data_IF_342150225098
#
_entry.id   IF_342150225098
#
_cell.length_a   1.000
_cell.length_b   1.000
_cell.length_c   1.000
_cell.angle_alpha   90.00
_cell.angle_beta   90.00
_cell.angle_gamma   90.00
#
_symmetry.space_group_name_H-M   'P 1'
#
loop_
_entity.id
_entity.type
_entity.pdbx_description
1 polymer ?
#
# COMPACT_ATOMS: atom_id res chain seq x y z
N UNK A 1 -18.77 5.26 3.04
CA UNK A 1 -18.41 4.04 4.20
C UNK A 1 -19.04 2.92 3.54
N UNK A 2 -17.52 2.06 3.46
CA UNK A 2 -17.95 1.01 2.55
C UNK A 2 -17.62 -0.09 3.64
N UNK A 3 -18.32 -1.33 4.28
CA UNK A 3 -17.70 -2.37 4.62
C UNK A 3 -17.19 -3.42 3.51
N UNK A 4 -15.99 -3.64 4.07
CA UNK A 4 -14.59 -4.04 3.27
C UNK A 4 -15.37 -5.23 3.49
N UNK A 5 -15.72 -5.91 1.97
CA UNK A 5 -16.01 -7.09 1.98
C UNK A 5 -14.78 -8.29 2.33
N UNK A 6 -15.18 -9.42 2.43
CA UNK A 6 -14.14 -10.64 3.05
C UNK A 6 -12.95 -10.64 2.19
N UNK A 7 -13.09 -10.61 0.92
CA UNK A 7 -11.45 -10.85 0.22
C UNK A 7 -11.13 -9.19 0.34
N UNK A 8 -11.31 -8.07 0.05
CA UNK A 8 -11.08 -6.95 0.77
C UNK A 8 -10.08 -6.91 1.73
N UNK A 9 -10.84 -7.22 2.98
CA UNK A 9 -9.88 -7.55 4.56
C UNK A 9 -9.00 -8.83 4.18
N UNK A 10 -8.85 -9.66 3.35
CA UNK A 10 -8.27 -10.67 3.51
C UNK A 10 -6.75 -9.92 2.33
N UNK A 11 -7.09 -9.25 1.81
CA UNK A 11 -5.99 -8.69 0.90
C UNK A 11 -5.00 -7.34 1.83
N UNK A 12 -6.19 -6.80 2.59
CA UNK A 12 -5.67 -5.44 3.57
C UNK A 12 -4.67 -6.14 4.77
N UNK A 13 -4.92 -7.38 5.57
CA UNK A 13 -4.60 -7.95 6.24
C UNK A 13 -2.86 -8.91 5.52
N UNK A 14 -2.91 -9.20 4.35
CA UNK A 14 -1.73 -9.31 3.30
C UNK A 14 -0.79 -8.05 2.98
N UNK A 15 -1.28 -7.20 2.41
CA UNK A 15 -0.58 -5.97 2.09
C UNK A 15 0.19 -5.27 3.67
N UNK A 16 -0.55 -5.20 4.51
CA UNK A 16 -0.04 -4.23 5.96
C UNK A 16 1.36 -4.91 6.63
N UNK A 17 1.73 -6.41 6.91
CA UNK A 17 2.76 -6.66 7.31
C UNK A 17 3.75 -6.49 6.06
N UNK A 18 3.73 -6.30 4.58
CA UNK A 18 4.47 -6.30 3.32
C UNK A 18 5.10 -4.61 3.89
N UNK A 19 3.93 -3.78 4.10
CA UNK A 19 4.29 -2.51 4.03
C UNK A 19 5.48 -2.36 5.00
N UNK A 20 4.98 -2.39 5.77
CA UNK A 20 5.93 -2.61 7.50
C UNK A 20 7.16 -2.85 7.04
N UNK A 21 7.24 -4.57 6.34
CA UNK A 21 8.47 -5.12 6.35
C UNK A 21 9.47 -4.37 4.59
N UNK A 22 8.65 -3.79 4.45
CA UNK A 22 9.49 -2.94 3.25
C UNK A 22 10.30 -1.66 3.72
N UNK A 23 9.24 -0.95 4.73
CA UNK A 23 9.90 0.34 5.54
C UNK A 23 11.41 -0.01 6.27
N UNK A 24 11.12 -1.14 6.50
CA UNK A 24 12.40 -2.07 7.64
C UNK A 24 13.80 -2.22 6.73
N UNK A 25 13.56 -2.57 5.47
CA UNK A 25 14.78 -2.47 4.29
C UNK A 25 15.11 -1.14 3.85
N UNK A 26 14.19 -0.57 3.62
CA UNK A 26 14.35 1.34 3.61
C UNK A 26 15.01 1.85 4.37
N UNK A 27 14.55 1.39 5.56
CA UNK A 27 15.57 2.07 6.96
C UNK A 27 16.93 1.68 6.96
N UNK A 28 17.18 0.23 6.45
CA UNK A 28 18.48 -0.02 6.51
C UNK A 28 19.29 0.04 5.18
N UNK A 29 18.63 0.29 3.98
CA UNK A 29 19.30 0.86 3.29
C UNK A 29 20.13 2.62 3.09
N UNK A 30 18.93 3.18 4.01
CA UNK A 30 18.84 4.49 4.51
C UNK A 30 19.91 4.57 5.19
N UNK A 31 20.27 3.90 6.31
CA UNK A 31 21.55 3.49 7.15
C UNK A 31 22.91 3.13 6.45
N UNK A 32 22.58 3.37 4.96
CA UNK A 32 23.72 2.39 4.47
C UNK A 32 24.29 1.59 4.15
N UNK A 33 23.72 0.44 5.10
CA UNK A 33 23.56 -1.25 4.52
C UNK A 33 23.48 -1.85 3.25
N UNK A 34 24.29 -2.93 2.54
CA UNK A 34 24.34 -3.41 1.78
C UNK A 34 22.61 -4.17 2.17
N UNK A 35 22.31 -3.93 0.85
CA UNK A 35 21.24 -5.32 1.13
C UNK A 35 21.04 -6.54 0.05
N UNK A 36 20.49 -7.74 1.68
CA UNK A 36 20.78 -9.05 1.04
C UNK A 36 19.80 -9.90 0.38
N UNK A 37 19.60 -10.91 -0.44
CA UNK A 37 18.81 -11.24 -1.00
C UNK A 37 17.35 -11.50 -0.53
N UNK A 38 17.27 -11.68 1.00
CA UNK A 38 16.05 -11.54 1.93
C UNK A 38 15.22 -10.21 1.74
N UNK A 39 16.65 -9.34 2.07
CA UNK A 39 15.37 -7.63 1.66
C UNK A 39 15.26 -7.59 -0.01
N UNK A 40 16.15 -7.92 -0.85
CA UNK A 40 15.92 -7.86 -2.47
C UNK A 40 14.57 -8.60 -2.46
N UNK A 41 13.97 -9.81 -1.80
CA UNK A 41 13.06 -10.47 -1.96
C UNK A 41 11.98 -9.95 -1.45
N UNK A 42 11.83 -8.91 -0.36
CA UNK A 42 10.75 -8.30 0.63
C UNK A 42 10.61 -6.86 -0.36
N UNK A 43 11.51 -6.34 -1.19
CA UNK A 43 11.66 -5.25 -1.91
C UNK A 43 10.74 -5.31 -3.35
N UNK A 44 10.73 -6.22 -3.70
CA UNK A 44 10.45 -7.56 -4.77
C UNK A 44 8.94 -7.78 -4.83
N UNK A 45 8.45 -8.11 -3.73
CA UNK A 45 7.04 -8.19 -3.08
C UNK A 45 6.44 -6.55 -3.09
N UNK A 46 6.91 -5.81 -2.20
CA UNK A 46 6.47 -4.28 -2.55
C UNK A 46 6.65 -3.79 -3.75
N UNK A 47 7.18 -3.95 -4.97
CA UNK A 47 7.17 -3.05 -6.52
C UNK A 47 6.13 -4.44 -6.57
N UNK A 48 5.81 -5.51 -6.28
CA UNK A 48 4.54 -6.71 -6.97
C UNK A 48 2.96 -5.96 -6.63
N UNK A 49 3.57 -4.81 -5.36
CA UNK A 49 2.13 -4.49 -4.88
C UNK A 49 1.80 -3.01 -6.03
N UNK A 50 3.42 -2.30 -5.58
CA UNK A 50 3.20 -1.21 -6.78
C UNK A 50 2.35 -1.53 -7.62
N UNK A 51 2.58 -2.15 -8.53
CA UNK A 51 2.24 -3.08 -10.05
C UNK A 51 0.81 -3.43 -9.80
N UNK A 52 0.06 -3.40 -8.67
CA UNK A 52 -1.48 -3.50 -8.38
C UNK A 52 -2.36 -2.25 -8.14
N UNK A 53 -1.56 -1.45 -7.68
CA UNK A 53 -1.69 0.34 -7.59
C UNK A 53 -1.60 0.91 -8.92
N UNK A 54 -0.66 0.63 -9.78
CA UNK A 54 -0.85 0.75 -11.18
C UNK A 54 -1.47 0.43 -12.19
N UNK A 55 -1.77 -0.76 -11.68
CA UNK A 55 -3.23 -1.41 -12.70
C UNK A 55 -4.46 -0.71 -12.09
N UNK A 56 -4.44 -0.29 -10.62
CA UNK A 56 -6.19 0.67 -10.48
C UNK A 56 -5.99 1.79 -11.01
N UNK A 57 -4.18 2.69 -10.55
CA UNK A 57 -4.27 4.07 -11.50
C UNK A 57 -4.55 4.04 -13.08
N UNK A 58 -4.34 3.55 -13.51
CA UNK A 58 -4.14 3.21 -15.40
C UNK A 58 -5.76 3.18 -15.46
N UNK A 59 -6.46 2.54 -14.73
CA UNK A 59 -8.03 2.06 -14.68
C UNK A 59 -8.55 3.29 -14.69
N UNK A 60 -8.42 3.99 -13.43
CA UNK A 60 -9.06 5.28 -13.31
C UNK A 60 -8.57 6.59 -13.72
N UNK A 61 -7.07 6.20 -14.89
CA UNK A 61 -6.94 7.64 -15.90
C UNK A 61 -7.31 7.30 -16.92
N UNK A 62 -7.90 6.49 -17.49
CA UNK A 62 -8.37 5.65 -18.50
C UNK A 62 -7.19 5.98 -19.40
N UNK A 63 -5.85 5.59 -19.40
CA UNK A 63 -4.82 4.71 -19.83
C UNK A 63 -4.91 3.34 -20.29
N UNK A 64 -3.82 3.13 -21.76
CA UNK A 64 -3.72 2.02 -22.09
C UNK A 64 -3.13 1.09 -21.37
N UNK A 65 -3.13 -0.45 -21.03
CA UNK A 65 -2.17 -1.01 -20.04
C UNK A 65 -1.27 -1.42 -20.86
N UNK A 66 -0.09 -1.01 -20.17
CA UNK A 66 0.83 -2.05 -20.80
C UNK A 66 1.41 -3.48 -20.31
N UNK A 67 1.99 -4.09 -21.17
CA UNK A 67 1.91 -5.99 -21.33
C UNK A 67 1.92 -5.92 -19.62
N UNK A 68 1.40 -7.03 -19.54
CA UNK A 68 1.83 -7.65 -18.30
C UNK A 68 0.62 -6.97 -16.88
N UNK A 69 -0.40 -6.34 -17.25
CA UNK A 69 -1.05 -5.52 -16.47
C UNK A 69 -2.38 -5.97 -16.67
N UNK A 70 -3.59 -6.22 -16.29
CA UNK A 70 -4.84 -6.21 -16.20
C UNK A 70 -5.65 -5.59 -15.33
N UNK A 71 -6.88 -5.07 -16.23
CA UNK A 71 -7.93 -4.34 -14.91
C UNK A 71 -8.51 -4.73 -13.84
N UNK A 72 -8.42 -4.63 -12.46
CA UNK A 72 -8.90 -5.65 -11.21
C UNK A 72 -9.69 -4.65 -10.50
N UNK A 73 -10.57 -5.63 -9.96
CA UNK A 73 -11.32 -5.02 -8.67
C UNK A 73 -10.06 -4.87 -7.60
N UNK A 74 -9.45 -5.79 -7.49
CA UNK A 74 -7.87 -5.99 -6.25
C UNK A 74 -7.52 -4.57 -6.57
N UNK A 75 -6.90 -4.24 -7.96
CA UNK A 75 -5.87 -3.19 -8.24
C UNK A 75 -6.28 -1.81 -8.10
N UNK A 76 -8.11 -1.74 -8.15
CA UNK A 76 -8.82 -0.52 -7.87
C UNK A 76 -9.09 -0.47 -6.02
N UNK A 77 -9.34 -1.27 -5.43
CA UNK A 77 -9.16 -1.12 -3.98
C UNK A 77 -8.02 -0.74 -3.78
N UNK A 78 -6.73 -1.37 -3.84
CA UNK A 78 -5.42 -1.21 -3.44
C UNK A 78 -5.11 0.44 -3.86
N UNK A 79 -5.81 0.61 -5.02
CA UNK A 79 -5.33 2.41 -5.61
C UNK A 79 -5.96 3.48 -4.69
N UNK A 80 -7.26 2.88 -4.33
CA UNK A 80 -7.76 4.04 -3.10
C UNK A 80 -7.18 4.42 -1.99
N UNK A 81 -6.57 3.05 -1.66
CA UNK A 81 -5.89 3.17 -0.43
C UNK A 81 -4.51 4.25 -0.46
N UNK A 82 -3.69 3.33 -1.75
CA UNK A 82 -2.49 4.81 -2.11
C UNK A 82 -2.85 5.96 -2.27
N UNK A 83 -3.96 6.59 -2.97
CA UNK A 83 -4.19 7.64 -3.10
C UNK A 83 -4.85 8.58 -1.79
N UNK A 84 -5.99 7.68 -0.97
CA UNK A 84 -5.52 8.13 0.64
C UNK A 84 -4.05 8.48 1.39
N UNK A 85 -3.42 7.95 1.20
CA UNK A 85 -2.04 7.81 1.65
C UNK A 85 -1.62 8.84 1.08
N UNK A 86 -2.02 9.33 -0.35
CA UNK A 86 -1.05 10.22 -1.00
C UNK A 86 -1.53 11.55 -0.53
N UNK A 87 -3.11 11.57 -0.28
CA UNK A 87 -4.13 13.05 0.08
C UNK A 87 -3.85 13.28 1.66
N UNK A 88 -3.28 12.34 2.76
CA UNK A 88 -2.62 12.34 3.98
C UNK A 88 -1.01 13.26 3.99
N UNK A 89 -0.17 12.74 3.02
CA UNK A 89 0.94 13.14 3.08
C UNK A 89 0.98 14.52 2.04
N UNK A 90 0.09 14.87 1.73
CA UNK A 90 -0.80 16.54 0.58
C UNK A 90 0.26 16.15 -0.54
N UNK A 91 0.62 14.94 -0.90
CA UNK A 91 1.00 15.00 -1.97
C UNK A 91 0.62 15.02 -3.36
N UNK A 92 -0.38 15.06 -3.18
CA UNK A 92 -1.47 14.98 -4.71
C UNK A 92 -1.79 15.71 -5.34
N UNK A 93 -1.46 17.32 -5.38
CA UNK A 93 -1.00 18.45 -5.80
C UNK A 93 -0.22 18.51 -6.38
N UNK A 94 0.84 17.94 -6.34
CA UNK A 94 1.95 17.87 -6.97
C UNK A 94 2.16 16.79 -8.66
N UNK A 95 1.33 15.96 -7.97
CA UNK A 95 1.09 15.57 -9.27
C UNK A 95 0.55 14.90 -10.53
N UNK A 96 0.83 15.22 -11.47
CA UNK A 96 0.51 15.20 -12.68
C UNK A 96 -0.13 14.21 -13.47
N UNK A 97 0.25 12.63 -12.82
CA UNK A 97 -0.26 11.52 -13.87
C UNK A 97 0.27 10.87 -12.04
N UNK A 98 -0.97 9.57 -11.72
CA UNK A 98 -0.95 9.05 -10.53
C UNK A 98 -0.18 7.52 -11.61
N UNK A 99 0.05 7.16 -12.13
CA UNK A 99 0.30 5.93 -13.38
C UNK A 99 1.78 5.84 -12.94
N UNK A 100 2.33 7.47 -13.60
CA UNK A 100 3.89 7.67 -13.98
C UNK A 100 4.25 8.07 -12.55
N UNK A 101 3.62 8.63 -11.64
CA UNK A 101 4.00 8.72 -9.60
C UNK A 101 4.73 7.56 -9.34
N UNK A 102 3.35 6.35 -9.45
CA UNK A 102 3.56 4.90 -8.93
C UNK A 102 4.41 4.03 -9.88
N UNK A 103 4.90 4.52 -11.14
CA UNK A 103 5.91 3.61 -12.09
C UNK A 103 7.09 4.42 -11.51
N UNK A 104 7.38 5.11 -10.96
CA UNK A 104 8.86 5.86 -10.23
C UNK A 104 9.54 5.38 -9.09
N UNK A 105 8.24 5.30 -8.09
CA UNK A 105 7.93 4.00 -7.42
C UNK A 105 8.99 2.93 -7.58
N UNK A 106 8.04 1.86 -8.06
CA UNK A 106 8.36 0.54 -8.42
C UNK A 106 10.12 0.51 -9.28
N UNK A 107 10.36 1.46 -10.23
CA UNK A 107 11.56 2.03 -10.37
C UNK A 107 12.93 1.98 -9.60
N UNK A 108 12.23 3.03 -8.39
CA UNK A 108 13.15 2.90 -7.41
C UNK A 108 13.50 1.61 -6.59
N UNK A 109 13.00 0.94 -6.11
CA UNK A 109 12.74 -0.33 -5.24
C UNK A 109 13.14 -1.23 -6.15
N UNK A 110 12.81 -1.52 -7.86
CA UNK A 110 13.89 -2.18 -8.46
C UNK A 110 15.35 -2.00 -8.74
N UNK A 111 15.74 -0.67 -8.46
CA UNK A 111 17.17 0.00 -8.60
C UNK A 111 18.02 -0.14 -7.53
N UNK A 112 17.29 -0.03 -6.23
CA UNK A 112 17.58 -0.27 -4.71
C UNK A 112 17.90 -1.98 -4.31
N UNK A 113 17.23 -2.68 -5.08
CA UNK A 113 17.76 -4.25 -4.92
C UNK A 113 18.69 -4.53 -6.12
N UNK A 114 18.97 -3.86 -7.68
CA UNK A 114 19.50 -4.33 -8.44
C UNK A 114 21.27 -3.77 -8.24
N UNK A 115 20.97 -2.51 -7.40
CA UNK A 115 22.22 -2.19 -6.52
C UNK A 115 22.69 -2.70 -5.15
N UNK A 116 21.50 -2.82 -4.19
CA UNK A 116 21.88 -3.39 -3.21
C UNK A 116 22.22 -2.05 -2.58
N UNK A 117 22.02 -0.87 -3.20
CA UNK A 117 22.23 0.28 -1.76
C UNK A 117 21.62 1.42 -2.75
N UNK A 118 21.39 2.56 -1.95
CA UNK A 118 20.30 3.72 -2.02
C UNK A 118 21.19 5.02 -3.58
N UNK A 119 21.93 4.31 -4.23
CA UNK A 119 22.69 5.61 -5.00
C UNK A 119 21.45 5.98 -5.68
N UNK A 120 21.47 7.28 -5.58
CA UNK A 120 20.50 8.39 -6.00
C UNK A 120 19.01 8.22 -6.30
N UNK A 121 18.65 7.39 -4.63
CA UNK A 121 17.24 7.05 -4.65
C UNK A 121 16.90 7.57 -3.65
N UNK A 122 16.14 8.94 -3.46
CA UNK A 122 15.17 9.16 -2.51
C UNK A 122 14.72 8.18 -1.70
N UNK A 123 15.18 8.02 -0.86
CA UNK A 123 14.52 6.11 0.41
C UNK A 123 13.20 7.13 1.21
N UNK A 124 13.79 8.64 1.83
CA UNK A 124 12.66 8.84 2.46
C UNK A 124 10.93 9.07 2.41
N UNK A 125 11.17 9.38 1.06
CA UNK A 125 10.08 9.69 0.23
C UNK A 125 9.31 8.31 -0.31
N UNK A 126 9.85 6.88 -0.08
CA UNK A 126 9.71 5.56 -0.38
C UNK A 126 9.08 5.16 0.81
N UNK A 127 9.59 6.00 2.03
CA UNK A 127 9.57 4.93 3.39
C UNK A 127 8.54 5.82 3.66
N UNK A 128 8.24 6.95 3.70
CA UNK A 128 7.07 8.01 4.07
C UNK A 128 5.95 7.80 3.25
N UNK A 129 6.13 6.97 2.17
CA UNK A 129 4.55 6.38 1.57
C UNK A 129 4.46 5.23 2.37
N UNK A 130 5.46 4.09 2.13
CA UNK A 130 5.02 2.85 2.44
C UNK A 130 4.76 2.87 3.97
N UNK A 131 5.20 3.65 4.90
CA UNK A 131 4.62 3.73 6.52
C UNK A 131 3.51 4.34 6.29
N UNK A 132 2.98 5.44 5.72
CA UNK A 132 1.02 6.03 5.38
C UNK A 132 0.31 4.94 4.72
N UNK A 133 0.89 4.27 4.11
CA UNK A 133 0.22 3.06 3.09
C UNK A 133 -0.15 1.70 4.50
N UNK A 134 0.76 1.60 4.96
CA UNK A 134 0.18 0.44 6.35
C UNK A 134 -0.38 0.97 7.33
N UNK A 135 -0.19 2.11 7.38
CA UNK A 135 -1.24 3.29 8.73
C UNK A 135 -2.82 3.33 8.30
N UNK A 136 -2.82 3.54 7.00
CA UNK A 136 -4.06 3.53 6.18
C UNK A 136 -4.46 2.09 6.02
N UNK A 137 -4.26 1.48 5.83
CA UNK A 137 -4.53 -0.03 5.57
C UNK A 137 -4.88 -0.55 6.91
N UNK A 138 -3.85 -0.40 7.70
CA UNK A 138 -4.47 -0.66 9.41
C UNK A 138 -5.87 -0.20 9.93
N UNK A 139 -5.88 1.37 9.48
CA UNK A 139 -6.93 1.85 10.22
C UNK A 139 -8.26 1.84 9.72
N UNK A 140 -8.49 0.69 9.11
CA UNK A 140 -9.43 0.53 8.47
C UNK A 140 -10.14 -1.25 9.17
N UNK A 141 -9.11 -1.68 9.62
CA UNK A 141 -9.21 -3.15 10.06
C UNK A 141 -9.70 -2.60 11.59
N UNK A 142 -8.90 -2.03 12.33
CA UNK A 142 -9.52 -1.33 13.62
C UNK A 142 -10.63 -0.65 13.13
N UNK A 143 -11.35 -0.11 12.83
CA UNK A 143 -12.57 0.74 12.86
C UNK A 143 -13.82 -0.67 12.28
N UNK A 144 -13.45 -1.54 11.74
CA UNK A 144 -14.35 -2.72 11.50
C UNK A 144 -14.41 -3.19 12.55
N UNK A 145 -13.38 -3.80 13.75
CA UNK A 145 -13.06 -4.28 15.01
C UNK A 145 -14.20 -3.46 15.46
N UNK A 146 -13.92 -2.21 15.82
CA UNK A 146 -14.66 -1.31 16.97
C UNK A 146 -16.60 -1.50 16.28
N UNK A 147 -16.85 -1.44 15.06
CA UNK A 147 -18.14 -1.56 14.74
C UNK A 147 -18.73 -2.87 14.86
N UNK A 148 -17.70 -4.24 14.49
CA UNK A 148 -18.13 -5.61 15.31
C UNK A 148 -18.60 -5.73 16.45
N UNK A 149 -17.22 -4.91 17.38
CA UNK A 149 -18.04 -4.87 18.60
C UNK A 149 -18.93 -4.27 18.85
N UNK A 150 -19.32 -2.78 18.44
CA UNK A 150 -20.86 -2.20 19.18
C UNK A 150 -21.80 -3.27 18.25
N UNK A 151 -21.95 -3.34 17.30
CA UNK A 151 -22.66 -4.46 17.00
C UNK A 151 -23.30 -5.53 17.65
N UNK A 152 -22.41 -6.27 18.21
CA UNK A 152 -22.21 -7.66 18.95
C UNK A 152 -22.58 -6.86 20.41
N UNK A 153 -22.34 -5.77 20.89
CA UNK A 153 -23.24 -5.27 22.30
C UNK A 153 -24.44 -4.81 22.25
N UNK A 154 -24.88 -4.22 21.05
CA UNK A 154 -26.03 -3.63 21.04
C UNK A 154 -27.00 -4.93 20.75
N UNK A 155 -26.63 -5.71 20.21
CA UNK A 155 -27.56 -7.41 20.16
C UNK A 155 -27.92 -8.11 21.54
N UNK A 156 -26.58 -7.55 22.40
CA UNK A 156 -26.90 -8.67 23.75
C UNK A 156 -27.71 -7.25 24.78
N UNK A 157 -28.17 -6.17 24.30
CA UNK A 157 -28.61 -5.22 25.28
C UNK A 157 -30.05 -5.64 24.65
N UNK A 158 -30.16 -5.55 23.53
CA UNK A 158 -31.20 -5.78 23.16
C UNK A 158 -32.29 -7.44 23.59
N UNK A 159 -31.10 -8.17 23.96
CA UNK A 159 -31.32 -9.30 24.48
C UNK A 159 -31.95 -9.75 25.43
N UNK A 160 -30.94 -9.39 26.74
CA UNK A 160 -31.35 -9.35 28.07
C UNK A 160 -32.22 -8.02 28.72
N UNK A 161 -33.12 -7.41 27.79
CA UNK A 161 -33.82 -6.35 27.79
C UNK A 161 -35.17 -7.11 27.65
N UNK A 162 -35.56 -7.93 27.62
CA UNK A 162 -37.15 -9.29 27.52
C UNK A 162 -36.95 -9.92 28.69
#
# INVERSE_FOLDING_TARGET
MTLLNLEEKAMVFNFMPLASQVVLVLEDAEAGKELNERQCSVLKKGSALLSRIIEGATLVEGKNFKEGLSPSMEGLSIYEYALSTLRKLELTREIDGFTEYFENYDKELTTLCKNRKKDGINIQKLENFFFALGRSLSSDIQKEDYLHDKESIEKQLQYNGQ
#
